data_IF_480770165351
#
_entry.id   IF_480770165351
#
_cell.length_a   1.000
_cell.length_b   1.000
_cell.length_c   1.000
_cell.angle_alpha   90.00
_cell.angle_beta   90.00
_cell.angle_gamma   90.00
#
_symmetry.space_group_name_H-M   'P 1'
#
loop_
_entity.id
_entity.type
_entity.pdbx_description
1 polymer ?
#
# COMPACT_ATOMS: atom_id res chain seq x y z
N UNK A 1 -34.12 19.05 -22.13
CA UNK A 1 -34.54 20.37 -21.56
C UNK A 1 -35.12 20.02 -20.01
N UNK A 2 -34.17 21.49 -19.12
CA UNK A 2 -34.76 21.56 -18.07
C UNK A 2 -36.33 22.10 -17.70
N UNK A 3 -37.09 21.23 -16.77
CA UNK A 3 -38.25 21.44 -16.88
C UNK A 3 -38.36 22.13 -15.93
N UNK A 4 -38.01 21.76 -14.58
CA UNK A 4 -37.96 22.61 -13.05
C UNK A 4 -36.72 23.09 -13.11
N UNK A 5 -35.94 24.03 -12.66
CA UNK A 5 -34.77 24.45 -11.81
C UNK A 5 -34.58 24.48 -10.31
N UNK A 6 -35.40 23.84 -9.81
CA UNK A 6 -34.87 23.28 -8.63
C UNK A 6 -33.93 24.24 -7.46
N UNK A 7 -33.26 23.43 -6.94
CA UNK A 7 -31.72 24.13 -6.61
C UNK A 7 -30.94 25.38 -7.01
N UNK A 8 -30.98 24.57 -8.51
CA UNK A 8 -30.43 25.89 -9.53
C UNK A 8 -31.08 27.12 -9.28
N UNK A 9 -31.94 27.41 -9.02
CA UNK A 9 -32.33 28.86 -8.56
C UNK A 9 -32.09 29.25 -7.28
N UNK A 10 -31.04 28.77 -6.77
CA UNK A 10 -30.83 29.40 -5.42
C UNK A 10 -29.61 29.30 -5.27
N UNK A 11 -28.62 28.26 -6.06
CA UNK A 11 -27.52 27.99 -6.66
C UNK A 11 -27.26 27.94 -8.19
N UNK A 12 -27.17 29.14 -8.84
CA UNK A 12 -27.06 29.08 -10.40
C UNK A 12 -25.57 28.62 -11.04
N UNK A 13 -25.86 27.14 -10.86
CA UNK A 13 -24.63 26.92 -11.91
C UNK A 13 -24.81 26.92 -13.45
N UNK A 14 -23.69 27.54 -14.42
CA UNK A 14 -23.84 27.50 -15.94
C UNK A 14 -23.60 26.24 -16.62
N UNK A 15 -24.54 25.57 -16.78
CA UNK A 15 -24.95 24.20 -17.48
C UNK A 15 -24.78 24.65 -19.40
N UNK A 16 -23.48 24.66 -19.74
CA UNK A 16 -24.15 25.01 -20.84
C UNK A 16 -24.91 23.35 -21.75
N UNK A 17 -25.95 23.79 -21.85
CA UNK A 17 -26.98 23.34 -22.43
C UNK A 17 -26.96 22.81 -24.37
N UNK A 18 -26.15 21.95 -24.85
CA UNK A 18 -26.21 21.68 -26.17
C UNK A 18 -27.90 21.33 -26.55
N UNK A 19 -28.63 22.45 -26.41
CA UNK A 19 -29.74 22.39 -27.02
C UNK A 19 -29.98 22.18 -28.92
N UNK A 20 -30.32 20.64 -28.73
CA UNK A 20 -30.49 20.35 -29.97
C UNK A 20 -31.60 20.56 -31.20
N UNK A 21 -31.83 21.00 -31.85
CA UNK A 21 -33.20 21.40 -32.61
C UNK A 21 -33.72 19.77 -32.74
N UNK A 22 -35.41 21.21 -33.30
CA UNK A 22 -36.79 20.23 -32.75
C UNK A 22 -36.46 18.79 -34.29
N UNK A 23 -36.39 18.15 -34.30
CA UNK A 23 -36.41 16.70 -34.96
C UNK A 23 -37.83 16.35 -35.30
N UNK A 24 -38.33 16.49 -36.29
CA UNK A 24 -39.75 14.97 -36.52
C UNK A 24 -39.21 13.61 -36.89
N UNK A 25 -40.36 12.83 -36.66
CA UNK A 25 -40.10 11.31 -37.28
C UNK A 25 -39.88 11.70 -39.02
N UNK A 26 -39.35 10.83 -39.70
CA UNK A 26 -38.71 11.29 -41.16
C UNK A 26 -38.40 12.20 -41.37
N UNK A 27 -38.21 13.16 -40.60
CA UNK A 27 -36.97 14.50 -41.17
C UNK A 27 -35.76 14.09 -42.05
N UNK A 28 -35.20 13.89 -43.32
CA UNK A 28 -34.78 13.81 -44.36
C UNK A 28 -33.45 14.54 -43.49
N UNK A 29 -32.06 13.83 -43.09
CA UNK A 29 -30.81 14.34 -42.60
C UNK A 29 -29.91 14.23 -43.66
N UNK A 30 -28.74 14.98 -43.84
CA UNK A 30 -27.61 14.71 -44.81
C UNK A 30 -26.54 14.35 -43.65
N UNK A 31 -25.85 12.97 -44.32
CA UNK A 31 -24.70 13.00 -43.38
C UNK A 31 -23.51 13.63 -43.67
N UNK A 32 -22.62 14.22 -42.85
CA UNK A 32 -21.20 15.29 -43.22
C UNK A 32 -20.10 13.80 -43.25
N UNK A 33 -20.20 13.47 -42.57
CA UNK A 33 -18.85 12.59 -41.83
C UNK A 33 -18.91 12.16 -40.80
N UNK A 34 -18.41 10.91 -41.01
CA UNK A 34 -18.32 9.71 -39.62
C UNK A 34 -16.98 9.61 -39.24
N UNK A 35 -16.89 9.81 -38.13
CA UNK A 35 -15.45 9.99 -37.36
C UNK A 35 -15.40 8.62 -36.55
N UNK A 36 -14.76 7.53 -36.72
CA UNK A 36 -14.88 6.37 -35.79
C UNK A 36 -13.82 6.72 -34.58
N UNK A 37 -14.26 6.31 -33.44
CA UNK A 37 -13.55 6.82 -32.13
C UNK A 37 -13.25 5.29 -31.48
N UNK A 38 -12.12 5.51 -31.01
CA UNK A 38 -11.91 4.33 -30.20
C UNK A 38 -11.56 4.47 -28.59
N UNK A 39 -12.76 4.18 -28.24
CA UNK A 39 -12.25 4.80 -26.56
C UNK A 39 -12.42 3.37 -25.86
N UNK A 40 -11.31 3.00 -24.32
CA UNK A 40 -11.04 2.35 -23.67
C UNK A 40 -11.59 2.53 -22.26
N UNK A 41 -12.77 1.87 -21.60
CA UNK A 41 -12.82 2.21 -20.35
C UNK A 41 -11.67 2.10 -19.44
N UNK A 42 -11.71 2.99 -18.25
CA UNK A 42 -10.86 3.33 -17.74
C UNK A 42 -10.81 2.40 -16.34
N UNK A 43 -9.88 1.66 -16.31
CA UNK A 43 -9.99 0.39 -14.31
C UNK A 43 -10.58 1.29 -13.58
N UNK A 44 -11.16 0.99 -12.10
CA UNK A 44 -11.54 1.26 -11.39
C UNK A 44 -10.41 2.25 -10.58
N UNK A 45 -10.97 3.35 -10.26
CA UNK A 45 -10.10 4.50 -9.48
C UNK A 45 -9.29 3.58 -7.95
N UNK A 46 -8.16 3.95 -7.49
CA UNK A 46 -8.09 3.43 -6.57
C UNK A 46 -8.12 4.08 -5.23
N UNK A 47 -8.79 3.74 -3.79
CA UNK A 47 -9.66 4.29 -2.98
C UNK A 47 -8.81 5.34 -2.35
N UNK A 48 -9.93 6.54 -2.28
CA UNK A 48 -9.48 7.26 -1.37
C UNK A 48 -9.74 6.68 0.37
N UNK A 49 -9.37 7.74 1.10
CA UNK A 49 -9.41 7.11 2.54
C UNK A 49 -11.17 7.33 2.57
N UNK A 50 -12.25 8.81 2.24
CA UNK A 50 -13.23 8.00 2.47
C UNK A 50 -13.90 7.42 1.67
N UNK A 51 -13.22 6.90 0.67
CA UNK A 51 -13.80 5.50 -0.11
C UNK A 51 -13.40 4.19 0.57
N UNK A 52 -12.58 4.36 1.18
CA UNK A 52 -12.26 2.72 1.61
C UNK A 52 -13.48 2.46 3.09
N UNK A 53 -13.19 3.71 3.75
CA UNK A 53 -14.08 3.39 5.29
C UNK A 53 -15.37 3.29 4.64
N UNK A 54 -16.09 4.15 3.37
CA UNK A 54 -18.09 3.68 2.99
C UNK A 54 -17.72 2.02 2.61
N UNK A 55 -16.46 1.51 2.12
CA UNK A 55 -16.24 0.12 2.12
C UNK A 55 -16.69 -0.65 3.65
N UNK A 56 -15.57 -0.38 4.18
CA UNK A 56 -15.57 -1.03 5.66
C UNK A 56 -17.01 -1.17 6.30
N UNK A 57 -17.54 0.22 6.31
CA UNK A 57 -19.01 0.49 6.50
C UNK A 57 -19.94 -0.34 6.00
N UNK A 58 -19.61 -0.97 4.86
CA UNK A 58 -20.68 -1.52 3.88
C UNK A 58 -20.45 -2.79 4.52
N UNK A 59 -19.34 -3.23 4.46
CA UNK A 59 -19.04 -4.37 4.84
C UNK A 59 -19.29 -5.13 6.38
N UNK A 60 -19.64 -4.03 7.66
CA UNK A 60 -19.80 -4.08 8.89
C UNK A 60 -17.98 -4.15 9.30
N UNK A 61 -17.25 -4.08 9.09
CA UNK A 61 -16.01 -3.76 9.19
C UNK A 61 -15.65 -2.59 10.29
N UNK A 62 -15.30 -2.88 11.37
CA UNK A 62 -14.82 -1.58 12.41
C UNK A 62 -16.51 -0.97 12.37
N UNK A 63 -15.60 0.18 13.51
CA UNK A 63 -16.81 0.77 14.05
C UNK A 63 -16.35 2.82 13.65
N UNK A 64 -16.88 3.49 13.72
CA UNK A 64 -16.73 5.03 13.58
C UNK A 64 -15.33 5.21 14.12
N UNK A 65 -14.76 5.13 15.55
CA UNK A 65 -13.97 5.26 16.41
C UNK A 65 -12.97 4.30 15.75
N UNK A 66 -12.88 3.40 14.55
CA UNK A 66 -11.73 2.67 14.39
C UNK A 66 -11.40 3.11 12.84
N UNK A 67 -12.01 3.52 11.94
CA UNK A 67 -12.07 3.87 10.86
C UNK A 67 -10.40 4.50 10.79
N UNK A 68 -10.38 5.75 11.23
CA UNK A 68 -9.57 6.63 11.16
C UNK A 68 -8.21 5.96 11.45
N UNK A 69 -8.04 5.04 12.97
CA UNK A 69 -6.82 4.93 13.64
C UNK A 69 -6.19 3.74 12.38
N UNK A 70 -7.44 2.75 11.97
CA UNK A 70 -6.62 2.07 11.26
C UNK A 70 -5.94 2.41 9.98
N UNK A 71 -6.52 3.17 9.17
CA UNK A 71 -5.83 3.73 8.02
C UNK A 71 -3.88 4.47 8.32
N UNK A 72 -4.76 5.16 9.49
CA UNK A 72 -3.40 5.71 9.83
C UNK A 72 -2.12 4.73 10.33
N UNK A 73 -2.99 3.78 10.65
CA UNK A 73 -1.71 2.62 11.44
C UNK A 73 -0.86 2.01 9.85
N UNK A 74 -1.57 1.97 8.70
CA UNK A 74 -1.31 0.76 7.15
C UNK A 74 -0.43 2.06 7.14
N UNK A 75 -0.71 3.47 6.70
CA UNK A 75 0.16 4.34 6.38
C UNK A 75 1.56 4.44 7.23
N UNK A 76 1.41 4.63 8.36
CA UNK A 76 2.39 4.74 9.08
C UNK A 76 3.16 3.71 9.30
N UNK A 77 2.45 2.45 9.18
CA UNK A 77 3.37 1.23 8.84
C UNK A 77 4.36 1.48 7.35
N UNK A 78 3.78 1.80 6.61
CA UNK A 78 4.23 1.95 5.57
C UNK A 78 4.01 0.77 3.92
N UNK A 79 3.22 0.02 4.68
CA UNK A 79 2.07 -0.85 4.11
C UNK A 79 0.96 -0.22 3.20
N UNK A 80 0.70 1.13 3.31
CA UNK A 80 0.45 1.83 2.27
C UNK A 80 0.93 3.31 1.60
N UNK A 81 1.08 3.73 0.76
CA UNK A 81 1.39 5.06 0.45
C UNK A 81 0.36 5.85 -0.08
N UNK A 82 0.02 7.11 0.54
CA UNK A 82 -0.80 7.93 -0.06
C UNK A 82 -0.14 8.52 -1.28
N UNK A 83 -0.71 8.92 -2.48
CA UNK A 83 -0.52 9.14 -3.83
C UNK A 83 -1.70 9.97 -4.28
N UNK A 84 -1.58 11.46 -4.65
CA UNK A 84 -2.71 11.66 -5.01
C UNK A 84 -4.44 11.69 -4.49
N UNK A 85 -4.15 11.88 -2.88
CA UNK A 85 -5.08 11.34 -2.33
C UNK A 85 -5.54 10.09 -2.37
N UNK A 86 -4.65 9.28 -2.85
CA UNK A 86 -5.29 7.49 -3.63
C UNK A 86 -4.33 7.23 -2.44
N UNK A 87 -5.18 5.69 -1.88
CA UNK A 87 -3.92 4.88 -1.39
C UNK A 87 -3.80 3.37 -2.10
N UNK A 88 -2.38 3.59 -2.30
CA UNK A 88 -1.74 2.55 -3.12
C UNK A 88 -0.64 1.65 -1.63
N UNK A 89 -1.34 0.13 -2.63
CA UNK A 89 0.06 -0.61 -1.43
C UNK A 89 1.27 -0.81 -1.85
N UNK A 90 1.95 -0.77 -1.10
CA UNK A 90 3.27 -1.22 -0.83
C UNK A 90 3.82 -2.83 -1.07
N UNK A 91 5.09 -3.08 -1.77
CA UNK A 91 5.67 -4.21 -2.19
C UNK A 91 5.18 -4.92 -0.74
N UNK A 92 5.74 -4.44 0.50
CA UNK A 92 5.29 -4.79 1.48
C UNK A 92 4.15 -5.38 2.09
N UNK A 93 3.32 -4.52 1.62
CA UNK A 93 1.60 -4.91 1.79
C UNK A 93 1.19 -6.13 1.36
N UNK A 94 1.82 -6.39 -0.28
CA UNK A 94 1.42 -7.42 -1.06
C UNK A 94 2.41 -9.04 -0.49
N UNK A 95 3.07 -8.91 -0.08
CA UNK A 95 3.96 -9.73 0.54
C UNK A 95 3.50 -10.37 2.33
N UNK A 96 2.71 -9.44 2.48
CA UNK A 96 2.25 -9.62 4.17
C UNK A 96 0.82 -10.27 3.80
N UNK A 97 0.07 -9.52 3.13
CA UNK A 97 -1.42 -9.65 2.51
C UNK A 97 -0.96 -11.47 2.20
N UNK A 98 -0.33 -11.40 1.12
CA UNK A 98 -0.11 -12.83 0.60
C UNK A 98 0.36 -14.27 1.71
N UNK A 99 1.28 -13.48 2.94
CA UNK A 99 1.53 -14.51 3.83
C UNK A 99 0.22 -14.83 4.51
N UNK A 100 -0.36 -13.69 5.14
CA UNK A 100 -1.97 -14.25 5.62
C UNK A 100 -3.46 -14.71 5.25
N UNK A 101 -3.21 -14.81 3.84
CA UNK A 101 -4.63 -15.27 3.29
C UNK A 101 -3.96 -16.39 3.20
N UNK A 102 -2.47 -16.90 2.90
CA UNK A 102 -2.24 -18.26 2.90
C UNK A 102 -1.95 -18.71 4.12
N UNK A 103 -1.63 -18.38 5.06
CA UNK A 103 -1.45 -18.94 6.17
C UNK A 103 -2.69 -18.99 7.41
N UNK A 104 -3.12 -17.67 7.10
CA UNK A 104 -4.30 -17.42 8.26
C UNK A 104 -5.80 -16.95 7.49
N UNK A 105 -6.09 -17.21 6.58
CA UNK A 105 -7.47 -17.23 5.62
C UNK A 105 -8.85 -16.97 6.13
N UNK A 106 -8.70 -17.08 7.36
CA UNK A 106 -10.17 -17.60 8.30
C UNK A 106 -9.79 -15.76 8.88
N UNK A 107 -8.73 -15.22 9.39
CA UNK A 107 -8.74 -14.11 10.22
C UNK A 107 -8.76 -13.17 9.12
N UNK A 108 -7.86 -13.47 8.09
CA UNK A 108 -7.79 -11.99 6.87
C UNK A 108 -9.37 -12.15 6.38
N UNK A 109 -10.30 -13.11 6.60
CA UNK A 109 -12.24 -12.73 5.93
C UNK A 109 -12.83 -11.53 6.49
N UNK A 110 -13.05 -10.96 5.08
CA UNK A 110 -13.50 -9.84 5.96
C UNK A 110 -14.92 -10.01 6.66
N UNK A 111 -15.41 -11.50 6.59
CA UNK A 111 -16.57 -11.95 6.85
C UNK A 111 -16.62 -12.22 8.63
N UNK A 112 -15.27 -12.36 8.83
CA UNK A 112 -14.64 -13.10 10.00
C UNK A 112 -14.35 -11.47 11.26
N UNK A 113 -14.65 -11.05 10.62
CA UNK A 113 -13.78 -9.30 11.35
C UNK A 113 -15.47 -8.90 11.36
N UNK A 114 -16.46 -8.79 10.20
CA UNK A 114 -17.71 -8.46 10.47
C UNK A 114 -18.48 -8.95 11.51
N UNK A 115 -18.16 -10.32 11.67
CA UNK A 115 -19.15 -11.85 12.60
C UNK A 115 -18.36 -11.29 14.12
N UNK A 116 -17.46 -10.86 14.31
CA UNK A 116 -16.31 -10.36 15.48
C UNK A 116 -16.75 -9.35 15.70
N UNK A 117 -16.89 -7.90 15.46
CA UNK A 117 -17.84 -6.66 15.71
C UNK A 117 -19.40 -6.79 16.36
N UNK A 118 -20.21 -7.87 15.60
CA UNK A 118 -21.20 -7.95 15.74
C UNK A 118 -21.38 -8.82 17.60
N UNK A 119 -20.63 -9.83 17.84
CA UNK A 119 -20.16 -10.02 18.56
C UNK A 119 -19.82 -9.69 19.66
N UNK A 120 -18.83 -8.84 19.33
CA UNK A 120 -18.86 -7.83 20.61
C UNK A 120 -19.73 -6.53 20.78
N UNK A 121 -20.82 -5.95 19.94
CA UNK A 121 -21.46 -5.67 20.28
C UNK A 121 -22.47 -6.23 21.31
N UNK A 122 -22.99 -7.84 20.79
CA UNK A 122 -23.76 -8.54 21.57
C UNK A 122 -23.39 -8.60 22.80
N UNK A 123 -21.88 -8.24 23.09
CA UNK A 123 -21.32 -7.96 24.61
C UNK A 123 -21.45 -7.21 25.49
N UNK A 124 -21.94 -6.36 24.45
CA UNK A 124 -22.04 -4.62 25.15
C UNK A 124 -23.28 -4.64 25.22
N UNK A 125 -24.33 -4.93 24.67
CA UNK A 125 -25.53 -5.32 25.26
C UNK A 125 -25.87 -6.73 26.47
N UNK A 126 -24.93 -7.13 26.56
CA UNK A 126 -25.46 -7.84 27.60
C UNK A 126 -25.75 -9.92 27.26
N UNK A 127 -26.06 -9.96 26.23
CA UNK A 127 -26.56 -11.10 25.85
C UNK A 127 -25.77 -11.93 24.79
N UNK A 128 -24.24 -11.99 25.36
CA UNK A 128 -23.66 -12.54 24.97
C UNK A 128 -22.42 -12.58 26.16
N UNK A 129 -21.39 -13.68 26.56
CA UNK A 129 -20.34 -13.83 27.39
C UNK A 129 -19.11 -13.64 26.37
N UNK A 130 -18.10 -12.83 27.21
CA UNK A 130 -16.77 -12.31 26.46
C UNK A 130 -16.03 -13.21 26.45
N UNK A 131 -15.86 -13.92 27.87
CA UNK A 131 -14.97 -15.41 27.93
C UNK A 131 -15.61 -16.07 26.72
N UNK A 132 -16.55 -16.43 26.86
CA UNK A 132 -16.80 -17.51 25.57
C UNK A 132 -16.54 -17.26 24.30
N UNK A 133 -16.54 -15.96 24.08
CA UNK A 133 -16.19 -15.34 22.28
C UNK A 133 -14.47 -15.21 22.64
N UNK A 134 -14.24 -15.02 23.52
CA UNK A 134 -12.43 -14.69 23.20
C UNK A 134 -11.99 -16.41 22.97
N UNK A 135 -12.97 -17.45 23.67
CA UNK A 135 -12.17 -18.66 24.00
C UNK A 135 -12.39 -19.56 22.57
N UNK A 136 -13.63 -18.71 22.12
CA UNK A 136 -13.80 -19.85 20.64
C UNK A 136 -13.17 -19.40 19.44
N UNK A 137 -12.66 -17.98 19.27
CA UNK A 137 -11.60 -17.12 18.69
C UNK A 137 -10.30 -17.86 19.14
N UNK A 138 -9.78 -17.76 20.44
CA UNK A 138 -8.35 -18.08 20.91
C UNK A 138 -7.74 -19.34 20.67
N UNK A 139 -8.64 -19.62 20.53
CA UNK A 139 -8.19 -22.15 20.68
C UNK A 139 -8.20 -22.13 19.72
N UNK A 140 -8.83 -22.03 18.69
CA UNK A 140 -8.20 -22.21 16.97
C UNK A 140 -7.12 -21.61 16.37
N UNK A 141 -7.07 -20.27 16.90
CA UNK A 141 -5.95 -19.36 16.81
C UNK A 141 -4.47 -19.74 17.19
N UNK A 142 -4.66 -20.16 18.03
CA UNK A 142 -3.48 -20.29 19.28
C UNK A 142 -2.88 -21.60 18.57
N UNK A 143 -3.55 -22.54 18.28
CA UNK A 143 -3.02 -23.89 17.44
C UNK A 143 -2.64 -23.82 16.40
N UNK A 144 -3.32 -23.32 15.70
CA UNK A 144 -2.92 -22.72 14.12
C UNK A 144 -1.53 -22.01 14.29
N UNK A 145 -1.71 -20.67 15.13
CA UNK A 145 -0.33 -20.18 15.23
C UNK A 145 1.03 -20.73 15.48
N UNK A 146 1.01 -21.31 16.63
CA UNK A 146 1.75 -22.40 17.31
C UNK A 146 2.33 -23.51 15.86
N UNK A 147 1.45 -24.12 15.24
CA UNK A 147 1.64 -24.88 14.20
C UNK A 147 2.82 -24.20 12.63
N UNK A 148 2.25 -22.70 12.74
CA UNK A 148 2.73 -21.98 11.63
C UNK A 148 4.27 -21.58 12.07
N UNK A 149 4.48 -21.31 13.32
CA UNK A 149 5.05 -20.91 13.83
C UNK A 149 6.44 -21.69 12.98
N UNK A 150 6.44 -22.88 13.37
CA UNK A 150 7.16 -24.24 13.22
C UNK A 150 7.00 -24.66 11.05
N UNK A 151 6.43 -24.12 10.50
CA UNK A 151 6.47 -24.46 9.15
C UNK A 151 6.76 -23.42 8.53
N UNK A 152 6.60 -22.14 8.90
CA UNK A 152 7.00 -20.65 8.22
C UNK A 152 8.50 -20.69 8.20
N UNK A 153 9.21 -20.93 7.37
CA UNK A 153 10.59 -20.46 7.36
C UNK A 153 10.69 -19.12 6.43
N UNK A 154 11.82 -18.19 7.12
CA UNK A 154 12.32 -16.93 6.08
C UNK A 154 12.04 -17.18 4.66
N UNK A 155 12.73 -17.94 4.15
CA UNK A 155 12.84 -18.49 2.63
C UNK A 155 11.44 -18.40 1.91
N UNK A 156 10.33 -19.04 2.71
CA UNK A 156 8.83 -19.21 2.25
C UNK A 156 7.89 -17.71 2.36
N UNK A 157 8.96 -16.62 3.29
CA UNK A 157 8.79 -15.10 3.25
C UNK A 157 8.61 -14.41 1.49
N UNK A 158 9.43 -14.88 0.86
CA UNK A 158 9.61 -14.52 -0.29
C UNK A 158 10.53 -13.42 -0.19
N UNK A 159 11.35 -12.97 0.96
CA UNK A 159 12.25 -12.13 1.06
C UNK A 159 13.56 -12.22 0.58
N UNK A 160 14.20 -13.53 0.17
CA UNK A 160 15.22 -13.42 -0.26
C UNK A 160 15.22 -14.38 -1.47
N UNK A 161 15.60 -13.23 -2.15
CA UNK A 161 15.71 -13.71 -3.93
C UNK A 161 17.53 -14.15 -4.34
N UNK A 162 17.66 -14.98 -4.91
CA UNK A 162 18.91 -15.32 -5.08
C UNK A 162 19.51 -14.35 -6.33
N UNK A 163 20.95 -13.74 -6.62
CA UNK A 163 20.79 -12.88 -7.54
C UNK A 163 22.23 -13.40 -8.39
N UNK A 164 22.48 -12.80 -9.21
CA UNK A 164 23.58 -13.40 -9.76
C UNK A 164 25.11 -12.40 -9.54
N UNK A 165 24.56 -11.30 -8.39
CA UNK A 165 25.78 -10.30 -8.48
C UNK A 165 26.48 -10.69 -6.98
N UNK A 166 27.67 -10.50 -7.13
CA UNK A 166 28.99 -10.74 -6.11
C UNK A 166 29.03 -9.26 -5.27
N UNK A 167 29.30 -9.93 -3.61
CA UNK A 167 29.89 -8.63 -2.51
C UNK A 167 30.94 -8.32 -3.25
N UNK A 168 31.32 -6.97 -3.11
CA UNK A 168 32.44 -6.02 -3.70
C UNK A 168 33.73 -6.35 -2.45
N UNK A 169 32.89 -6.69 -1.19
CA UNK A 169 33.28 -6.31 -0.44
C UNK A 169 34.06 -7.69 0.42
N UNK A 170 33.12 -8.89 0.16
CA UNK A 170 33.77 -10.07 0.84
C UNK A 170 33.22 -11.34 -0.37
N UNK A 171 32.99 -10.80 -1.57
CA UNK A 171 33.41 -12.26 -2.83
C UNK A 171 31.74 -13.15 -2.32
N UNK A 172 31.11 -13.12 -1.43
CA UNK A 172 29.95 -13.91 -1.36
C UNK A 172 28.60 -13.29 -2.27
N UNK A 173 27.85 -14.11 -2.64
CA UNK A 173 26.70 -14.01 -3.35
C UNK A 173 25.61 -12.94 -2.72
N UNK A 174 25.35 -12.18 -3.24
CA UNK A 174 24.20 -10.92 -2.74
C UNK A 174 22.83 -11.43 -3.06
N UNK A 175 21.74 -10.99 -2.02
CA UNK A 175 20.27 -11.40 -2.05
C UNK A 175 19.39 -10.14 -2.27
N UNK A 176 18.32 -10.11 -3.17
CA UNK A 176 17.42 -9.44 -2.92
C UNK A 176 16.66 -9.58 -1.75
N UNK A 177 16.19 -8.55 -0.97
CA UNK A 177 15.82 -8.34 0.50
C UNK A 177 14.79 -7.69 0.40
N UNK A 178 13.76 -7.58 1.43
CA UNK A 178 12.55 -6.49 0.87
C UNK A 178 12.95 -5.63 2.53
N UNK A 179 13.30 -4.54 2.46
CA UNK A 179 13.29 -3.60 3.77
C UNK A 179 11.94 -2.53 3.65
N UNK A 180 11.94 -1.98 4.74
CA UNK A 180 11.15 -0.48 4.81
C UNK A 180 11.29 0.46 4.17
N UNK A 181 11.90 0.78 3.30
CA UNK A 181 12.27 1.09 2.03
C UNK A 181 12.46 0.64 0.53
N UNK A 182 12.05 -0.47 0.66
CA UNK A 182 11.64 -1.42 -0.72
C UNK A 182 12.94 -2.41 -1.07
N UNK A 183 12.93 -2.88 -1.90
CA UNK A 183 13.63 -4.16 -2.57
C UNK A 183 15.23 -3.44 -2.13
N UNK A 184 16.46 -4.29 -1.50
CA UNK A 184 17.82 -3.63 -1.48
C UNK A 184 18.44 -5.20 -1.71
N UNK A 185 19.56 -5.25 -2.25
CA UNK A 185 20.54 -6.20 -2.41
C UNK A 185 21.19 -6.45 -0.92
N UNK A 186 21.46 -7.40 0.02
CA UNK A 186 22.17 -7.57 0.68
C UNK A 186 23.37 -9.02 0.55
N UNK A 187 24.48 -8.54 1.18
CA UNK A 187 25.48 -9.50 1.63
C UNK A 187 24.91 -11.00 2.31
N UNK A 188 25.04 -12.19 1.62
CA UNK A 188 24.96 -13.61 2.60
C UNK A 188 25.85 -13.74 3.72
N UNK A 189 26.58 -13.10 3.52
CA UNK A 189 27.75 -12.59 4.65
C UNK A 189 27.37 -11.84 5.87
N UNK A 190 26.44 -11.52 5.93
CA UNK A 190 26.09 -10.95 7.33
C UNK A 190 25.54 -11.87 8.48
N UNK A 191 26.11 -11.99 9.87
CA UNK A 191 26.76 -10.32 10.63
C UNK A 191 28.12 -9.67 9.97
N UNK A 192 28.87 -10.38 9.31
CA UNK A 192 30.31 -10.30 9.41
C UNK A 192 30.80 -9.22 8.34
N UNK A 193 29.70 -9.31 6.88
CA UNK A 193 29.61 -8.27 6.05
C UNK A 193 28.21 -7.59 5.98
N UNK A 194 28.40 -6.72 6.11
CA UNK A 194 27.25 -5.85 6.24
C UNK A 194 26.85 -4.44 4.95
N UNK A 195 27.26 -5.33 3.41
CA UNK A 195 27.60 -4.34 2.46
C UNK A 195 26.03 -4.60 2.28
N UNK A 196 25.42 -3.51 1.37
CA UNK A 196 23.78 -3.45 0.98
C UNK A 196 23.81 -2.31 -0.30
N UNK A 197 23.03 -2.79 -1.48
CA UNK A 197 22.84 -1.72 -2.26
C UNK A 197 21.03 -1.41 -2.33
N UNK A 198 20.98 -0.83 -2.67
CA UNK A 198 19.59 -0.08 -2.87
C UNK A 198 19.73 -0.32 -4.62
N UNK A 199 18.06 -0.68 -4.33
CA UNK A 199 17.24 -1.34 -6.17
C UNK A 199 16.21 -0.53 -6.42
N UNK A 200 16.33 0.49 -7.48
CA UNK A 200 15.23 0.93 -8.28
C UNK A 200 13.93 0.11 -8.14
N UNK A 201 12.95 0.66 -8.45
CA UNK A 201 11.67 0.13 -8.56
C UNK A 201 11.45 -0.79 -9.34
N UNK A 202 12.33 -0.65 -10.85
CA UNK A 202 12.48 -1.62 -11.87
C UNK A 202 13.45 -2.97 -11.74
N UNK A 203 14.09 -3.00 -10.28
CA UNK A 203 15.21 -3.74 -9.91
C UNK A 203 16.72 -3.46 -10.57
N UNK A 204 16.97 -2.06 -10.99
CA UNK A 204 17.99 -1.93 -11.28
C UNK A 204 18.83 -1.63 -9.96
N UNK A 205 20.05 -1.68 -10.37
CA UNK A 205 21.22 -1.40 -8.66
C UNK A 205 21.37 0.51 -8.95
N UNK A 206 20.77 1.19 -8.14
CA UNK A 206 20.89 2.39 -7.82
C UNK A 206 22.20 2.62 -7.22
N UNK A 207 23.44 3.64 -8.07
CA UNK A 207 24.51 3.64 -7.46
C UNK A 207 24.21 4.50 -6.44
N UNK A 208 24.43 5.11 -5.46
CA UNK A 208 24.36 6.18 -4.75
C UNK A 208 24.63 7.42 -5.58
N UNK A 209 23.55 8.12 -5.19
CA UNK A 209 23.98 9.77 -6.47
C UNK A 209 25.36 10.64 -5.70
N UNK A 210 26.13 10.30 -5.73
CA UNK A 210 27.15 11.39 -5.57
C UNK A 210 27.15 12.65 -5.67
N UNK A 211 26.91 13.34 -4.90
CA UNK A 211 26.48 15.00 -4.61
C UNK A 211 28.26 15.72 -4.72
N UNK A 212 28.26 16.26 -5.32
CA UNK A 212 29.62 17.54 -5.52
C UNK A 212 30.17 18.40 -3.98
N UNK A 213 29.15 18.08 -2.48
CA UNK A 213 29.14 18.48 -1.99
C UNK A 213 30.28 17.69 -0.88
N UNK A 214 31.07 18.54 0.00
CA UNK A 214 32.22 18.27 0.58
C UNK A 214 31.73 17.18 2.23
N UNK A 215 32.14 16.45 2.81
CA UNK A 215 31.49 16.37 4.08
C UNK A 215 32.32 17.39 5.28
N UNK A 216 31.34 18.68 6.06
CA UNK A 216 32.13 19.26 6.87
C UNK A 216 33.17 18.70 7.85
N UNK A 217 33.35 17.54 8.11
CA UNK A 217 33.64 16.99 9.37
C UNK A 217 35.06 16.04 8.79
N UNK A 218 34.86 15.44 7.36
CA UNK A 218 36.85 14.75 7.15
C UNK A 218 36.59 15.00 5.23
N UNK A 219 35.55 15.85 4.65
CA UNK A 219 36.36 16.52 3.45
C UNK A 219 35.57 15.16 2.46
N UNK A 220 35.09 14.40 3.20
CA UNK A 220 34.73 13.03 1.78
C UNK A 220 33.47 13.52 0.88
N UNK A 221 33.16 12.69 -0.45
CA UNK A 221 32.34 13.05 -0.61
C UNK A 221 30.76 12.90 0.01
N UNK A 222 29.49 13.51 0.00
CA UNK A 222 27.99 13.32 0.68
C UNK A 222 27.50 12.62 -0.31
N UNK A 223 26.59 11.43 -0.11
CA UNK A 223 25.96 10.39 -1.06
C UNK A 223 24.50 10.68 -0.60
N UNK A 224 23.56 11.01 -1.29
CA UNK A 224 22.23 11.23 -1.00
C UNK A 224 21.45 10.00 -0.60
N UNK A 225 21.48 9.49 0.30
CA UNK A 225 20.12 7.80 1.24
C UNK A 225 18.91 8.63 1.37
N UNK A 226 18.05 7.86 1.48
CA UNK A 226 16.68 7.69 1.70
C UNK A 226 16.98 7.61 3.34
N UNK A 227 15.80 8.82 3.59
CA UNK A 227 15.41 8.79 5.35
C UNK A 227 13.70 8.33 5.48
N UNK A 228 13.65 8.34 6.39
CA UNK A 228 12.24 8.72 6.94
C UNK A 228 11.65 9.57 6.86
N UNK A 229 12.38 10.71 6.57
CA UNK A 229 11.50 11.42 6.36
C UNK A 229 11.55 12.83 4.34
N UNK A 230 12.32 11.63 3.90
CA UNK A 230 12.73 11.82 2.46
C UNK A 230 14.42 11.58 2.25
N UNK A 231 14.80 12.04 1.29
CA UNK A 231 16.17 12.20 0.67
C UNK A 231 16.82 13.24 1.91
N UNK A 232 18.04 12.85 2.16
CA UNK A 232 19.11 13.48 3.01
C UNK A 232 20.59 13.47 2.58
N UNK A 233 21.66 13.88 2.79
CA UNK A 233 23.09 14.10 3.01
C UNK A 233 23.82 13.30 3.72
N UNK A 234 24.11 12.38 3.30
CA UNK A 234 25.05 11.79 4.42
C UNK A 234 26.81 11.48 3.65
N UNK A 235 27.51 11.31 5.12
CA UNK A 235 29.23 10.76 4.65
C UNK A 235 28.94 9.78 4.05
N UNK A 236 29.78 9.89 2.72
CA UNK A 236 30.59 8.41 2.65
C UNK A 236 31.16 7.51 3.06
N UNK A 237 31.79 7.97 3.98
CA UNK A 237 32.84 7.55 5.33
C UNK A 237 32.07 6.95 6.10
N UNK A 238 30.49 6.73 6.60
CA UNK A 238 29.69 6.04 7.48
C UNK A 238 30.31 4.54 7.05
N UNK A 239 30.34 4.17 8.30
CA UNK A 239 29.93 4.67 9.85
C UNK A 239 30.99 5.17 10.94
N UNK A 240 32.33 5.40 10.14
CA UNK A 240 33.82 6.12 10.77
C UNK A 240 33.27 7.86 10.72
N UNK A 241 32.82 8.08 9.99
CA UNK A 241 32.02 9.70 10.08
C UNK A 241 30.41 9.93 9.86
N UNK A 242 29.86 9.78 11.02
CA UNK A 242 28.70 10.22 11.14
C UNK A 242 27.58 11.52 10.65
N UNK A 243 28.25 12.21 9.85
CA UNK A 243 27.99 13.61 9.25
C UNK A 243 26.93 13.39 8.57
N UNK A 244 26.04 13.85 8.68
CA UNK A 244 24.32 14.45 8.07
C UNK A 244 24.58 15.54 7.50
#
# INVERSE_FOLDING_TARGET
QMVFEGFLKIYPVEQQENILPHFNQNDALNLMSVKPEQHFPEPPARFSEAGIIKVLEEYGIGRPSTYAPTIATIVDRGYVEKIEKRLKPTDIAVLVNDLLVKHFPEIVDYKFTAEMEDKLDQIAHGTESWNKVIENFYKPFKANLMKKDHDITKKDLGTETETSEICEKCGKPMVVKLGRFGKFLACTGFPDCRNTKQLSKEGKIEEPAVTDEKCPNCGAPMNVKQGRFGPFLGCSRYPECKTI
#
